data_IF_183994249086
#
_entry.id   IF_183994249086
#
_cell.length_a   1.000
_cell.length_b   1.000
_cell.length_c   1.000
_cell.angle_alpha   90.00
_cell.angle_beta   90.00
_cell.angle_gamma   90.00
#
_symmetry.space_group_name_H-M   'P 1'
#
loop_
_entity.id
_entity.type
_entity.pdbx_description
1 polymer ?
#
# COMPACT_ATOMS: atom_id res chain seq x y z
N UNK A 1 13.58 20.61 2.38
CA UNK A 1 12.08 20.06 2.43
C UNK A 1 11.64 18.84 3.48
N UNK A 2 10.81 18.87 4.03
CA UNK A 2 10.39 17.58 4.83
C UNK A 2 9.99 16.83 4.63
N UNK A 3 10.27 15.67 4.61
CA UNK A 3 9.82 14.40 3.34
C UNK A 3 9.34 12.98 4.58
N UNK A 4 8.27 12.96 4.52
CA UNK A 4 7.49 11.84 5.59
C UNK A 4 7.75 10.57 4.49
N UNK A 5 8.40 9.30 5.20
CA UNK A 5 8.56 7.91 4.38
C UNK A 5 7.07 7.30 5.81
N UNK A 6 6.00 6.57 5.29
CA UNK A 6 4.86 6.63 6.09
C UNK A 6 5.02 4.64 6.10
N UNK A 7 5.08 4.35 7.48
CA UNK A 7 5.31 2.58 7.66
C UNK A 7 6.68 2.49 8.69
N UNK A 8 6.37 0.99 8.91
CA UNK A 8 7.71 0.92 10.02
C UNK A 8 8.91 -0.29 9.31
N UNK A 9 8.65 -0.88 8.15
CA UNK A 9 8.93 -2.59 7.52
C UNK A 9 10.92 -1.63 7.41
N UNK A 10 11.18 -2.60 6.80
CA UNK A 10 12.83 -1.87 6.18
C UNK A 10 12.65 -1.63 4.87
N UNK A 11 11.21 -1.79 4.00
CA UNK A 11 11.33 -0.88 2.86
C UNK A 11 11.07 0.19 3.41
N UNK A 12 10.96 1.29 4.69
CA UNK A 12 10.62 2.16 4.87
C UNK A 12 11.91 2.95 5.33
N UNK A 13 12.47 2.18 5.82
CA UNK A 13 13.98 2.43 6.66
C UNK A 13 15.16 2.57 4.75
N UNK A 14 14.94 1.65 4.22
CA UNK A 14 15.70 1.69 2.88
C UNK A 14 15.19 2.94 1.77
N UNK A 15 14.02 3.00 1.88
CA UNK A 15 13.47 4.40 1.11
C UNK A 15 14.23 5.36 1.79
N UNK A 16 13.99 5.97 3.00
CA UNK A 16 14.50 6.64 3.81
C UNK A 16 15.70 7.27 4.35
N UNK A 17 16.54 6.05 3.72
CA UNK A 17 17.70 6.17 3.80
C UNK A 17 18.61 6.63 2.58
N UNK A 18 17.28 5.76 1.63
CA UNK A 18 18.14 6.75 0.09
C UNK A 18 17.41 8.05 0.12
N UNK A 19 16.34 8.24 0.34
CA UNK A 19 16.30 9.65 0.00
C UNK A 19 17.32 10.56 1.17
N UNK A 20 17.68 10.37 2.40
CA UNK A 20 18.53 11.15 2.71
C UNK A 20 19.98 10.98 2.10
N UNK A 21 20.35 10.28 1.57
CA UNK A 21 21.59 10.08 0.60
C UNK A 21 21.47 11.24 -0.35
N UNK A 22 20.74 11.02 -1.04
CA UNK A 22 20.31 11.76 -2.63
C UNK A 22 20.22 12.82 -2.66
N UNK A 23 19.47 13.50 -0.97
CA UNK A 23 19.33 15.15 -0.86
C UNK A 23 20.30 15.50 0.10
N UNK A 24 21.57 14.84 0.77
CA UNK A 24 22.28 15.60 1.82
C UNK A 24 22.33 17.29 1.38
N UNK A 25 22.81 17.67 0.01
CA UNK A 25 22.95 19.19 -0.38
C UNK A 25 22.25 20.22 0.22
N UNK A 26 20.71 19.66 -0.39
CA UNK A 26 19.59 20.81 -0.15
C UNK A 26 18.80 20.95 1.52
N UNK A 27 19.73 20.30 2.61
CA UNK A 27 19.02 20.13 3.94
C UNK A 27 17.83 19.53 4.25
N UNK A 28 17.54 19.03 3.67
CA UNK A 28 16.16 18.02 3.59
C UNK A 28 15.86 17.18 4.59
N UNK A 29 15.22 17.24 5.60
CA UNK A 29 15.03 16.18 6.70
C UNK A 29 14.14 15.43 6.47
N UNK A 30 14.11 13.61 6.32
CA UNK A 30 13.66 12.44 5.84
C UNK A 30 13.01 12.28 7.73
N UNK A 31 11.57 12.11 8.26
CA UNK A 31 10.96 11.70 8.35
C UNK A 31 10.54 10.31 8.36
N UNK A 32 10.29 9.11 9.37
CA UNK A 32 9.12 8.02 9.59
C UNK A 32 8.60 7.87 10.47
N UNK A 33 7.19 7.32 10.19
CA UNK A 33 6.40 7.39 10.80
C UNK A 33 5.41 5.83 10.65
N UNK A 34 5.49 5.20 12.18
CA UNK A 34 5.65 5.07 13.23
C UNK A 34 7.22 4.90 13.51
N UNK A 35 7.71 4.32 11.84
CA UNK A 35 9.25 4.08 11.60
C UNK A 35 9.51 2.58 12.81
N UNK A 36 10.69 2.07 12.78
CA UNK A 36 11.17 1.35 13.90
C UNK A 36 12.61 1.30 14.29
N UNK A 37 13.22 0.70 14.97
CA UNK A 37 14.74 0.47 15.84
C UNK A 37 15.46 1.08 15.22
N UNK A 38 15.40 1.48 13.93
CA UNK A 38 16.47 1.85 12.82
C UNK A 38 16.42 3.18 12.06
N UNK A 39 14.83 3.31 12.05
CA UNK A 39 14.39 4.97 11.83
C UNK A 39 15.39 5.71 12.63
N UNK A 40 16.05 7.30 11.82
CA UNK A 40 16.87 7.80 12.82
C UNK A 40 15.58 9.20 13.18
N UNK A 41 14.80 9.55 12.27
CA UNK A 41 13.85 10.91 12.65
C UNK A 41 12.67 9.97 12.67
N UNK A 42 12.21 10.20 13.89
CA UNK A 42 10.87 9.34 14.19
C UNK A 42 10.04 10.30 14.35
N UNK A 43 8.67 9.80 14.02
CA UNK A 43 7.35 10.54 14.17
C UNK A 43 6.90 9.60 14.99
N UNK A 44 5.60 9.68 15.73
CA UNK A 44 4.32 9.07 15.84
C UNK A 44 2.89 9.22 15.59
N UNK A 45 2.55 8.52 14.50
CA UNK A 45 1.09 8.33 13.88
C UNK A 45 0.76 6.84 13.75
N UNK A 46 -0.66 6.44 13.89
CA UNK A 46 -1.13 4.95 13.03
C UNK A 46 -1.14 5.39 11.88
N UNK A 47 -0.27 4.76 10.92
CA UNK A 47 -0.10 4.43 9.50
C UNK A 47 -1.37 4.75 8.28
N UNK A 48 -2.64 4.00 9.50
CA UNK A 48 -3.77 3.40 8.98
C UNK A 48 -5.05 4.54 9.08
N UNK A 49 -4.58 5.87 9.96
CA UNK A 49 -5.51 7.08 10.55
C UNK A 49 -5.40 8.02 9.60
N UNK A 50 -5.96 8.20 8.28
CA UNK A 50 -6.11 9.38 7.10
C UNK A 50 -6.07 10.90 7.93
N UNK A 51 -6.91 11.32 8.87
CA UNK A 51 -6.95 12.16 9.52
C UNK A 51 -5.91 12.13 10.09
N UNK A 52 -5.23 11.61 11.38
CA UNK A 52 -4.01 11.54 12.01
C UNK A 52 -2.72 12.02 11.32
N UNK A 53 -2.64 11.39 10.45
CA UNK A 53 -1.52 11.60 8.87
C UNK A 53 -1.61 13.14 8.56
N UNK A 54 -2.39 13.25 7.88
CA UNK A 54 -3.21 15.19 7.97
C UNK A 54 -2.59 15.87 8.63
N UNK A 55 -2.98 15.52 10.08
CA UNK A 55 -2.59 16.71 11.37
C UNK A 55 -1.44 16.50 11.53
N UNK A 56 -0.74 15.06 11.40
CA UNK A 56 0.91 15.23 11.60
C UNK A 56 1.72 15.83 10.43
N UNK A 57 0.80 15.80 9.42
CA UNK A 57 2.33 16.60 7.94
C UNK A 57 1.79 17.98 8.44
N UNK A 58 0.80 18.77 8.85
CA UNK A 58 0.44 20.03 9.16
C UNK A 58 1.30 20.75 10.38
N UNK A 59 1.24 20.09 11.28
CA UNK A 59 1.99 20.24 12.61
C UNK A 59 3.85 20.45 12.23
N UNK A 60 3.94 19.26 11.31
CA UNK A 60 5.48 19.11 11.53
C UNK A 60 5.96 19.80 9.71
N UNK A 61 5.05 20.47 9.08
CA UNK A 61 5.22 21.48 8.05
C UNK A 61 5.87 20.25 6.88
N UNK A 62 5.77 18.82 6.49
CA UNK A 62 5.62 17.88 5.58
C UNK A 62 5.25 18.53 4.14
N UNK A 63 6.07 18.70 3.45
CA UNK A 63 6.36 18.63 2.11
C UNK A 63 5.80 17.91 0.94
N UNK A 64 6.20 16.37 1.53
CA UNK A 64 6.12 15.11 0.89
C UNK A 64 5.78 13.95 1.86
N UNK A 65 5.06 13.26 1.53
CA UNK A 65 4.73 11.75 2.13
C UNK A 65 4.70 11.05 0.60
N UNK A 66 5.63 9.99 1.59
CA UNK A 66 5.78 8.31 0.39
C UNK A 66 5.04 7.55 1.26
N UNK A 67 4.12 6.75 1.04
CA UNK A 67 3.32 5.60 1.68
C UNK A 67 4.27 4.65 1.29
N UNK A 68 4.78 3.91 2.24
CA UNK A 68 5.53 2.37 2.05
C UNK A 68 3.70 1.32 2.56
N UNK A 69 3.54 1.52 3.48
CA UNK A 69 2.51 -0.09 3.70
C UNK A 69 1.08 0.43 3.13
N UNK A 70 0.88 -0.86 1.86
CA UNK A 70 -0.22 -1.43 1.10
C UNK A 70 -1.42 -1.05 1.88
N UNK A 71 -1.74 -1.19 3.82
CA UNK A 71 -2.56 -1.26 4.27
C UNK A 71 -2.99 0.56 5.04
N UNK A 72 -2.14 1.28 4.62
CA UNK A 72 -2.03 2.92 4.43
C UNK A 72 -3.07 3.40 3.00
N UNK A 73 -2.58 2.83 1.94
CA UNK A 73 -3.55 2.80 1.14
C UNK A 73 -4.36 2.73 0.75
N UNK A 74 -4.80 1.58 1.44
CA UNK A 74 -6.25 1.03 1.50
C UNK A 74 -7.01 1.66 1.84
N UNK A 75 -6.49 2.11 3.27
CA UNK A 75 -7.79 3.28 4.35
C UNK A 75 -7.44 4.79 3.29
N UNK A 76 -7.16 4.55 2.40
CA UNK A 76 -7.22 6.11 1.87
C UNK A 76 -6.43 7.65 2.34
N UNK A 77 -5.33 6.85 3.06
CA UNK A 77 -4.59 7.76 3.15
C UNK A 77 -4.06 9.13 2.20
N UNK A 78 -3.43 8.21 1.17
CA UNK A 78 -3.23 9.09 -0.21
C UNK A 78 -4.37 10.02 -0.49
N UNK A 79 -5.76 9.73 -0.53
CA UNK A 79 -6.45 10.90 -0.97
C UNK A 79 -6.90 11.47 -0.33
N UNK A 80 -6.53 11.25 1.39
CA UNK A 80 -7.01 12.64 2.20
C UNK A 80 -5.63 13.32 2.52
N UNK A 81 -4.73 12.87 2.07
CA UNK A 81 -3.23 14.00 2.19
C UNK A 81 -3.99 15.14 0.58
N UNK A 82 -4.04 14.34 -0.46
CA UNK A 82 -4.12 14.89 -1.43
C UNK A 82 -5.63 16.25 -1.37
N UNK A 83 -6.32 15.61 -0.93
CA UNK A 83 -7.51 16.60 -0.69
C UNK A 83 -7.49 17.47 0.37
N UNK A 84 -5.79 17.36 1.45
CA UNK A 84 -5.39 18.78 2.16
C UNK A 84 -4.09 19.17 1.39
N UNK A 85 -4.35 18.90 0.31
CA UNK A 85 -3.09 19.81 -0.61
C UNK A 85 -1.90 19.41 -0.19
N UNK A 86 -1.55 18.07 0.38
CA UNK A 86 -0.21 17.70 1.30
C UNK A 86 0.44 16.96 -0.55
N UNK A 87 1.49 17.34 -0.92
CA UNK A 87 2.23 16.30 -2.06
C UNK A 87 2.45 14.66 -1.46
N UNK A 88 1.92 14.07 -1.86
CA UNK A 88 2.06 12.15 -1.46
C UNK A 88 2.48 11.40 -2.90
N UNK A 89 3.40 10.41 -2.59
CA UNK A 89 3.93 9.44 -3.61
C UNK A 89 3.46 8.18 -3.09
N UNK A 90 2.37 7.58 -3.35
CA UNK A 90 0.82 6.64 -3.19
C UNK A 90 0.00 6.27 -3.78
N UNK A 91 -0.26 5.11 -4.44
CA UNK A 91 -1.54 5.55 -5.39
C UNK A 91 -3.03 6.05 -4.25
N UNK A 92 -4.52 6.42 -5.09
CA UNK A 92 -5.30 6.40 -4.06
C UNK A 92 -6.12 5.10 -3.52
N UNK A 93 -6.93 5.34 -3.05
CA UNK A 93 -7.60 3.82 -2.41
C UNK A 93 -8.01 3.22 -3.80
N UNK A 94 -8.37 3.41 -4.34
CA UNK A 94 -9.41 3.21 -5.80
C UNK A 94 -8.36 2.23 -6.49
N UNK A 95 -6.97 3.15 -6.51
CA UNK A 95 -5.56 2.75 -7.66
C UNK A 95 -5.42 1.31 -6.47
N UNK A 96 -5.53 1.23 -5.29
CA UNK A 96 -4.55 0.55 -4.54
C UNK A 96 -5.34 -0.90 -4.51
N UNK A 97 -6.52 -0.75 -4.81
CA UNK A 97 -7.46 -1.95 -5.24
C UNK A 97 -6.72 -2.89 -6.20
N UNK A 98 -5.32 -2.92 -7.21
CA UNK A 98 -4.49 -3.64 -8.03
C UNK A 98 -3.76 -4.48 -7.28
N UNK A 99 -3.14 -3.94 -5.60
CA UNK A 99 -2.96 -4.67 -5.04
C UNK A 99 -3.00 -5.29 -3.40
N UNK A 100 -4.63 -4.47 -3.28
CA UNK A 100 -4.64 -4.80 -1.95
C UNK A 100 -6.49 -5.54 -2.42
N UNK A 101 -6.49 -6.06 -3.64
CA UNK A 101 -7.81 -7.21 -3.95
C UNK A 101 -7.13 -7.92 -4.97
N UNK A 102 -7.12 -9.25 -5.19
CA UNK A 102 -6.54 -9.98 -6.06
C UNK A 102 -7.62 -10.33 -6.58
N UNK A 103 -8.87 -10.46 -6.35
CA UNK A 103 -9.95 -10.58 -7.33
C UNK A 103 -9.98 -9.19 -8.37
N UNK A 104 -10.10 -8.21 -7.74
CA UNK A 104 -9.94 -6.72 -8.65
C UNK A 104 -8.76 -6.94 -9.64
N UNK A 105 -7.56 -7.12 -9.08
CA UNK A 105 -6.26 -7.31 -10.13
C UNK A 105 -6.63 -8.44 -11.60
N UNK A 106 -7.39 -9.54 -11.12
CA UNK A 106 -7.49 -10.25 -12.08
C UNK A 106 -8.77 -10.00 -13.02
N UNK A 107 -9.48 -9.31 -12.31
CA UNK A 107 -10.57 -8.95 -13.69
C UNK A 107 -9.76 -7.76 -14.30
N UNK A 108 -9.25 -7.14 -13.81
CA UNK A 108 -8.42 -5.86 -14.43
C UNK A 108 -7.45 -6.43 -15.60
N UNK A 109 -6.88 -7.65 -15.44
CA UNK A 109 -6.02 -7.94 -16.50
C UNK A 109 -6.88 -8.99 -17.34
N UNK A 110 -8.05 -9.75 -17.09
CA UNK A 110 -8.46 -9.81 -18.34
C UNK A 110 -9.49 -8.99 -18.58
N UNK A 111 -10.07 -7.98 -18.26
CA UNK A 111 -10.81 -6.75 -18.90
C UNK A 111 -9.62 -5.82 -19.78
N UNK A 112 -8.23 -6.00 -19.53
CA UNK A 112 -7.40 -5.36 -20.13
C UNK A 112 -6.52 -6.35 -21.09
N UNK A 113 -6.80 -7.61 -21.14
CA UNK A 113 -5.74 -8.48 -22.00
C UNK A 113 -4.71 -8.44 -21.33
N UNK A 114 -4.46 -8.31 -19.94
CA UNK A 114 -2.65 -8.34 -19.53
C UNK A 114 -2.65 -9.85 -19.39
N UNK A 115 -1.92 -10.29 -19.82
CA UNK A 115 -1.35 -12.15 -19.64
C UNK A 115 -1.28 -12.22 -18.14
N UNK A 116 -2.42 -13.28 -17.46
CA UNK A 116 -2.01 -13.57 -16.16
C UNK A 116 -2.65 -14.94 -16.07
N UNK A 117 -2.43 -15.44 -15.26
CA UNK A 117 -2.34 -17.17 -14.55
C UNK A 117 -4.14 -17.31 -15.11
N UNK A 118 -4.55 -18.20 -15.33
CA UNK A 118 -6.21 -18.48 -15.52
C UNK A 118 -6.92 -19.14 -13.82
N UNK A 119 -8.04 -17.81 -13.77
CA UNK A 119 -8.25 -17.87 -12.17
C UNK A 119 -9.97 -17.35 -12.18
N UNK A 120 -10.23 -18.09 -10.78
CA UNK A 120 -12.04 -17.87 -11.01
C UNK A 120 -12.41 -17.38 -9.69
N UNK A 121 -13.10 -16.15 -9.11
CA UNK A 121 -13.49 -15.77 -7.91
C UNK A 121 -14.35 -16.95 -7.40
N UNK A 122 -13.83 -17.14 -5.70
CA UNK A 122 -15.35 -17.73 -5.86
C UNK A 122 -15.80 -16.97 -4.09
N UNK A 123 -17.05 -17.10 -3.91
CA UNK A 123 -17.48 -16.24 -2.86
C UNK A 123 -19.17 -16.45 -2.25
N UNK A 124 -19.31 -16.28 -0.85
CA UNK A 124 -20.76 -16.78 -0.49
C UNK A 124 -20.58 -18.62 0.11
N UNK A 125 -21.55 -18.86 0.92
CA UNK A 125 -21.59 -19.96 1.45
C UNK A 125 -21.29 -21.25 0.41
N UNK A 126 -21.51 -21.02 -0.72
CA UNK A 126 -21.14 -22.10 -1.43
C UNK A 126 -20.01 -22.00 -2.22
N UNK A 127 -18.76 -21.26 -1.96
CA UNK A 127 -17.45 -21.37 -2.06
C UNK A 127 -16.75 -22.60 -2.70
N UNK A 128 -16.88 -22.55 -1.25
CA UNK A 128 -15.98 -24.35 -1.30
C UNK A 128 -16.39 -25.10 -2.20
N UNK A 129 -18.06 -25.88 -2.20
CA UNK A 129 -18.14 -26.93 -3.56
C UNK A 129 -18.13 -26.04 -5.02
N UNK A 130 -18.30 -24.75 -5.44
CA UNK A 130 -18.15 -24.30 -6.47
C UNK A 130 -16.79 -23.87 -6.65
N UNK A 131 -15.67 -23.45 -6.10
CA UNK A 131 -14.60 -24.31 -6.42
C UNK A 131 -14.04 -25.62 -6.41
N UNK A 132 -14.24 -26.59 -6.00
CA UNK A 132 -13.93 -27.71 -6.20
C UNK A 132 -14.36 -28.71 -7.14
N UNK A 133 -15.47 -27.49 -7.63
CA UNK A 133 -15.76 -28.01 -9.64
C UNK A 133 -15.69 -27.04 -10.53
N UNK A 134 -14.74 -26.11 -10.18
CA UNK A 134 -13.96 -25.98 -10.89
C UNK A 134 -12.98 -26.17 -11.13
N UNK A 135 -12.31 -26.82 -10.05
CA UNK A 135 -10.77 -27.38 -10.26
C UNK A 135 -10.69 -28.43 -10.39
N UNK A 136 -12.05 -29.56 -10.36
CA UNK A 136 -11.90 -30.59 -11.77
C UNK A 136 -12.00 -30.52 -12.68
N UNK A 137 -12.52 -29.50 -13.07
CA UNK A 137 -12.29 -29.22 -15.01
C UNK A 137 -11.05 -28.62 -15.03
N UNK A 138 -9.59 -27.75 -14.29
CA UNK A 138 -8.65 -27.56 -15.07
C UNK A 138 -7.67 -28.85 -14.62
N UNK A 139 -6.40 -28.83 -15.78
CA UNK A 139 -5.84 -29.46 -16.33
C UNK A 139 -4.13 -29.53 -15.88
N UNK A 140 -4.44 -28.19 -14.93
CA UNK A 140 -3.39 -27.73 -13.75
C UNK A 140 -2.94 -28.05 -12.99
N UNK A 141 -1.91 -27.43 -11.70
CA UNK A 141 -1.96 -27.71 -10.26
C UNK A 141 -2.74 -26.44 -9.93
N UNK A 142 -3.55 -26.41 -9.17
CA UNK A 142 -4.06 -24.90 -8.57
C UNK A 142 -3.80 -24.21 -6.83
N UNK A 143 -3.80 -23.56 -7.37
CA UNK A 143 -2.88 -22.69 -6.10
C UNK A 143 -4.64 -21.55 -5.09
N UNK A 144 -5.05 -21.71 -4.37
CA UNK A 144 -5.87 -20.99 -3.21
C UNK A 144 -5.11 -20.13 -2.64
N UNK A 145 -5.67 -18.50 -3.18
CA UNK A 145 -5.47 -17.54 -2.41
C UNK A 145 -6.64 -16.59 -1.85
N UNK A 146 -6.25 -15.79 -0.90
CA UNK A 146 -7.46 -15.40 -0.13
C UNK A 146 -7.18 -13.67 -0.68
N UNK A 147 -8.66 -13.15 -0.56
CA UNK A 147 -8.65 -11.87 -1.82
C UNK A 147 -8.66 -10.85 -0.39
N UNK A 148 -8.16 -9.40 -0.71
CA UNK A 148 -8.00 -8.76 0.43
C UNK A 148 -6.61 -8.50 0.65
N UNK A 149 -6.16 -7.80 1.67
CA UNK A 149 -4.92 -7.96 2.28
C UNK A 149 -4.46 -9.14 3.41
N UNK A 150 -3.39 -9.97 2.44
CA UNK A 150 -2.97 -11.11 3.74
C UNK A 150 -1.56 -10.93 4.28
N UNK A 151 -0.98 -9.52 4.32
CA UNK A 151 0.17 -9.30 4.89
C UNK A 151 1.44 -10.13 4.19
N UNK A 152 1.01 -10.75 2.73
CA UNK A 152 2.41 -11.54 2.05
C UNK A 152 1.65 -13.53 2.36
#
# INVERSE_FOLDING_TARGET
MRILVLGSGGREDAIAWALEWGHHANDDEVFVAPGNGGSRLRLDVDPTDPQAVVDLCRREAIGLVVVGPESSLAAGVSDALREASIPVFGPSAQAAMLETSKAFCRSFATKHSIPSPVSEVFAGPQAAEKALLWAEQQSFEIVVKADGLAAG
#
